data_IF_598415874281
#
_entry.id   IF_598415874281
#
_cell.length_a   1.000
_cell.length_b   1.000
_cell.length_c   1.000
_cell.angle_alpha   90.00
_cell.angle_beta   90.00
_cell.angle_gamma   90.00
#
_symmetry.space_group_name_H-M   'P 1'
#
loop_
_entity.id
_entity.type
_entity.pdbx_description
1 polymer ?
#
# COMPACT_ATOMS: atom_id res chain seq x y z
N UNK A 1 -15.50 -9.54 -4.71
CA UNK A 1 -14.10 -8.52 -4.27
C UNK A 1 -13.59 -7.54 -5.22
N UNK A 2 -13.38 -6.23 -4.90
CA UNK A 2 -12.46 -5.34 -5.46
C UNK A 2 -11.27 -5.79 -5.10
N UNK A 3 -10.11 -5.93 -5.99
CA UNK A 3 -8.79 -5.34 -5.74
C UNK A 3 -7.86 -4.14 -6.15
N UNK A 4 -7.48 -3.59 -5.11
CA UNK A 4 -6.99 -2.49 -4.76
C UNK A 4 -5.60 -2.43 -5.20
N UNK A 5 -4.32 -1.98 -5.93
CA UNK A 5 -3.61 -1.73 -5.28
C UNK A 5 -3.28 -0.30 -4.63
N UNK A 6 -2.59 -0.16 -3.58
CA UNK A 6 -2.04 1.07 -2.98
C UNK A 6 -0.62 1.10 -2.23
N UNK A 7 -0.14 2.30 -3.55
CA UNK A 7 1.34 2.54 -3.70
C UNK A 7 2.20 3.30 -2.25
N UNK A 8 2.89 3.29 -1.84
CA UNK A 8 3.35 4.54 -0.58
C UNK A 8 4.94 4.56 -1.32
N UNK A 9 5.20 4.80 -1.64
CA UNK A 9 6.17 5.67 -2.70
C UNK A 9 6.69 6.74 -2.11
N UNK A 10 6.68 7.96 -1.61
CA UNK A 10 6.77 8.99 -1.42
C UNK A 10 7.15 9.27 0.07
N UNK A 11 7.33 10.77 -0.01
CA UNK A 11 7.91 11.34 1.31
C UNK A 11 7.11 12.60 2.32
N UNK A 12 6.07 12.29 1.10
CA UNK A 12 4.83 13.37 2.20
C UNK A 12 3.45 12.43 1.90
N UNK A 13 2.77 11.71 1.57
CA UNK A 13 1.88 11.60 1.32
C UNK A 13 1.80 9.83 2.32
N UNK A 14 2.51 9.71 3.31
CA UNK A 14 2.15 8.03 3.79
C UNK A 14 1.15 8.55 4.73
N UNK A 15 0.72 9.68 5.41
CA UNK A 15 -0.24 9.29 6.17
C UNK A 15 -2.07 9.24 5.36
N UNK A 16 -1.89 10.05 4.54
CA UNK A 16 -2.79 9.66 3.45
C UNK A 16 -3.38 8.07 3.32
N UNK A 17 -1.96 7.28 2.97
CA UNK A 17 -1.69 6.07 2.23
C UNK A 17 -2.47 5.14 3.70
N UNK A 18 -2.00 5.53 4.53
CA UNK A 18 -2.53 4.90 6.06
C UNK A 18 -3.82 5.03 6.33
N UNK A 19 -4.17 6.45 6.52
CA UNK A 19 -5.58 6.78 6.15
C UNK A 19 -6.75 6.03 5.33
N UNK A 20 -6.32 5.58 4.52
CA UNK A 20 -6.96 5.06 3.05
C UNK A 20 -7.27 3.76 3.50
N UNK A 21 -5.99 2.71 4.32
CA UNK A 21 -5.52 1.34 4.44
C UNK A 21 -6.22 1.26 5.45
N UNK A 22 -6.54 2.08 6.21
CA UNK A 22 -7.27 1.66 7.49
C UNK A 22 -9.19 1.95 7.10
N UNK A 23 -9.47 2.91 6.15
CA UNK A 23 -10.83 3.11 5.78
C UNK A 23 -11.38 1.60 4.88
N UNK A 24 -10.40 1.52 4.07
CA UNK A 24 -10.59 0.19 3.02
C UNK A 24 -10.81 -1.66 4.09
N UNK A 25 -9.39 -1.13 4.90
CA UNK A 25 -9.52 -2.29 5.84
C UNK A 25 -11.14 -2.34 6.50
N UNK A 26 -11.79 -1.23 7.23
CA UNK A 26 -13.09 -1.07 7.67
C UNK A 26 -14.28 -1.87 6.80
N UNK A 27 -13.93 -1.53 5.28
CA UNK A 27 -15.10 -1.61 4.58
C UNK A 27 -15.50 -3.05 4.22
N UNK A 28 -14.31 -3.99 4.46
CA UNK A 28 -13.81 -5.14 4.55
C UNK A 28 -14.63 -6.05 2.87
N UNK A 29 -14.40 -4.97 2.00
CA UNK A 29 -15.09 -5.35 0.65
C UNK A 29 -14.21 -5.37 -0.43
N UNK A 30 -13.09 -5.03 -0.33
CA UNK A 30 -11.98 -4.49 -0.93
C UNK A 30 -10.64 -5.53 -0.48
N UNK A 31 -10.08 -6.05 -1.63
CA UNK A 31 -9.18 -6.51 -1.61
C UNK A 31 -7.74 -5.89 -1.63
N UNK A 32 -6.53 -5.25 -0.75
CA UNK A 32 -6.11 -4.87 -0.91
C UNK A 32 -4.73 -5.03 -1.11
N UNK A 33 -3.92 -4.65 -2.23
CA UNK A 33 -2.89 -5.23 -2.22
C UNK A 33 -1.42 -3.81 -2.35
N UNK A 34 -1.03 -4.11 -0.71
CA UNK A 34 -0.35 -3.15 -0.76
C UNK A 34 1.38 -2.85 -0.83
N UNK A 35 1.68 -2.26 -1.22
CA UNK A 35 3.05 -1.94 -1.55
C UNK A 35 3.85 -0.58 -0.75
N UNK A 36 5.28 -0.66 0.19
CA UNK A 36 5.65 0.48 0.75
C UNK A 36 7.29 0.34 0.14
N UNK A 37 7.60 1.88 -0.02
CA UNK A 37 8.52 1.68 -0.86
C UNK A 37 9.76 2.08 0.55
N UNK A 38 11.00 1.43 0.49
CA UNK A 38 12.03 2.16 1.74
C UNK A 38 11.85 3.90 2.03
N UNK A 39 11.81 4.24 1.38
CA UNK A 39 11.75 5.50 1.50
C UNK A 39 10.40 6.42 2.24
N UNK A 40 9.12 5.59 1.78
CA UNK A 40 8.04 5.38 2.70
C UNK A 40 7.89 5.45 4.02
N UNK A 41 8.61 3.96 4.09
CA UNK A 41 8.93 2.96 5.19
C UNK A 41 9.53 4.06 6.30
N UNK A 42 10.64 4.70 5.60
CA UNK A 42 11.38 5.51 6.96
C UNK A 42 10.55 6.98 7.77
N UNK A 43 9.39 7.09 6.41
CA UNK A 43 9.01 8.33 6.52
C UNK A 43 7.64 8.29 7.74
N UNK A 44 7.49 6.66 7.24
CA UNK A 44 6.35 6.46 8.68
C UNK A 44 7.02 6.65 9.95
N UNK A 45 8.10 5.75 9.99
CA UNK A 45 9.33 5.61 11.06
C UNK A 45 8.99 7.03 12.02
N UNK A 46 9.74 8.49 10.90
CA UNK A 46 10.19 9.23 11.64
C UNK A 46 8.29 10.48 12.13
N UNK A 47 7.86 10.12 11.02
CA UNK A 47 6.50 11.08 11.24
C UNK A 47 5.58 10.51 12.37
N UNK A 48 4.83 9.47 11.86
CA UNK A 48 4.11 8.82 12.50
C UNK A 48 4.17 8.01 13.45
N UNK A 49 5.45 7.38 13.94
CA UNK A 49 6.60 6.73 14.44
C UNK A 49 5.19 5.31 14.75
N UNK A 50 5.26 4.74 13.43
CA UNK A 50 4.75 3.30 12.65
C UNK A 50 5.96 3.46 12.43
N UNK A 51 5.59 1.77 12.56
CA UNK A 51 6.88 0.50 11.70
C UNK A 51 5.79 -0.35 10.99
N UNK A 52 6.81 -0.31 9.35
CA UNK A 52 6.19 -1.06 8.50
C UNK A 52 5.00 -1.96 8.39
N UNK A 53 5.85 -3.14 9.77
CA UNK A 53 4.61 -4.70 10.32
C UNK A 53 3.29 -4.04 10.22
N UNK A 54 3.15 -2.58 11.30
CA UNK A 54 1.99 -2.12 11.79
C UNK A 54 1.18 -1.90 10.49
N UNK A 55 1.83 -1.02 9.52
CA UNK A 55 0.75 -0.21 8.02
C UNK A 55 0.47 -1.86 7.10
N UNK A 56 1.39 -2.74 7.15
CA UNK A 56 1.07 -4.30 6.46
C UNK A 56 0.32 -5.04 6.77
N UNK A 57 -0.19 -4.69 8.35
CA UNK A 57 -1.04 -5.60 9.00
C UNK A 57 -2.59 -5.35 8.54
N UNK A 58 -2.49 -4.03 7.96
CA UNK A 58 -3.84 -2.72 7.37
C UNK A 58 -4.25 -3.68 5.92
N UNK A 59 -3.54 -4.64 5.49
CA UNK A 59 -3.50 -4.87 3.97
C UNK A 59 -4.13 -6.56 3.55
N UNK A 60 -4.82 -6.78 2.53
CA UNK A 60 -5.10 -8.14 2.54
C UNK A 60 -3.95 -8.78 2.13
N UNK A 61 -2.80 -7.94 1.04
CA UNK A 61 -1.62 -8.61 0.91
C UNK A 61 -0.87 -7.47 0.63
N UNK A 62 0.65 -8.00 0.81
CA UNK A 62 1.82 -7.57 0.74
C UNK A 62 2.76 -7.44 0.01
N UNK A 63 3.22 -6.96 -1.42
CA UNK A 63 4.22 -7.22 -2.09
C UNK A 63 5.04 -6.37 -1.78
N UNK A 64 6.62 -6.71 -2.61
CA UNK A 64 7.88 -6.21 -2.61
C UNK A 64 7.48 -4.83 -4.03
N UNK A 65 8.16 -3.83 -3.87
CA UNK A 65 8.10 -3.35 -4.97
C UNK A 65 8.09 -3.88 -6.54
N UNK A 66 9.74 -4.11 -6.60
CA UNK A 66 10.08 -5.29 -7.30
C UNK A 66 9.28 -6.29 -7.99
N UNK A 67 8.46 -6.75 -7.13
CA UNK A 67 7.63 -8.19 -7.27
C UNK A 67 6.28 -7.18 -7.78
N UNK A 68 5.81 -6.64 -7.44
CA UNK A 68 4.38 -5.91 -7.71
C UNK A 68 4.50 -5.10 -9.21
N UNK A 69 5.52 -4.74 -9.53
CA UNK A 69 6.05 -3.78 -10.56
C UNK A 69 6.26 -4.90 -11.53
N UNK A 70 6.81 -6.24 -11.65
CA UNK A 70 6.90 -6.96 -12.58
C UNK A 70 5.49 -7.27 -12.91
N UNK A 71 4.74 -7.48 -12.20
CA UNK A 71 3.65 -8.24 -12.34
C UNK A 71 2.48 -7.06 -13.45
N UNK A 72 2.68 -5.69 -12.72
CA UNK A 72 1.96 -5.12 -13.67
C UNK A 72 2.20 -4.73 -14.99
N UNK A 73 3.53 -4.92 -15.12
CA UNK A 73 4.18 -4.86 -16.40
C UNK A 73 4.07 -5.80 -16.99
N UNK A 74 4.08 -7.12 -16.83
CA UNK A 74 3.89 -8.03 -17.28
C UNK A 74 2.14 -8.63 -17.50
N UNK A 75 1.13 -7.65 -17.22
CA UNK A 75 0.11 -7.82 -17.34
C UNK A 75 -0.94 -8.88 -16.71
N UNK A 76 0.31 -9.61 -15.74
CA UNK A 76 0.05 -10.99 -14.76
C UNK A 76 -1.08 -11.05 -13.49
N UNK A 77 -0.88 -9.24 -13.37
CA UNK A 77 -1.94 -9.18 -11.83
C UNK A 77 -2.99 -8.00 -12.64
N UNK A 78 -3.84 -8.88 -12.06
CA UNK A 78 -5.37 -7.69 -12.50
C UNK A 78 -5.93 -7.34 -11.12
N UNK A 79 -5.95 -5.90 -11.10
CA UNK A 79 -6.63 -4.80 -10.75
C UNK A 79 -7.53 -3.91 -10.78
N UNK A 80 -8.43 -3.34 -9.98
CA UNK A 80 -9.48 -2.71 -10.05
C UNK A 80 -9.29 -0.97 -10.39
N UNK A 81 -8.09 -1.09 -9.64
CA UNK A 81 -7.96 0.40 -9.55
C UNK A 81 -6.60 0.22 -8.52
N UNK A 82 -5.69 1.52 -8.96
CA UNK A 82 -4.26 1.53 -8.25
C UNK A 82 -4.28 2.83 -7.57
N UNK A 83 -3.58 2.93 -5.96
CA UNK A 83 -3.69 4.57 -5.52
C UNK A 83 -2.21 4.41 -5.36
N UNK A 84 -1.73 5.80 -5.40
CA UNK A 84 -0.36 6.12 -5.42
C UNK A 84 -0.51 7.28 -4.40
N UNK A 85 0.64 6.79 -3.31
CA UNK A 85 0.41 8.03 -2.14
C UNK A 85 1.94 8.44 -2.21
N UNK A 86 2.04 9.69 -2.34
CA UNK A 86 3.67 10.26 -2.60
C UNK A 86 4.28 10.52 -1.16
#
# INVERSE_FOLDING_TARGET
MQRLIVAMTGASGAVYGVRLLEQLSALGSVETHLMISDAAALNLHHELDQKRADIEALASRVHSVRDIGACVASGSFQSDGMVIAP
#
